data_IF_368836513222
#
_entry.id   IF_368836513222
#
_cell.length_a   1.000
_cell.length_b   1.000
_cell.length_c   1.000
_cell.angle_alpha   90.00
_cell.angle_beta   90.00
_cell.angle_gamma   90.00
#
_symmetry.space_group_name_H-M   'P 1'
#
loop_
_entity.id
_entity.type
_entity.pdbx_description
1 polymer ?
#
# COMPACT_ATOMS: atom_id res chain seq x y z
N UNK A 1 -14.58 -25.24 -5.00
CA UNK A 1 -14.34 -25.37 -3.32
C UNK A 1 -13.47 -24.62 -2.36
N UNK A 2 -14.74 -24.57 -1.11
CA UNK A 2 -14.30 -23.62 -0.09
C UNK A 2 -12.81 -23.52 0.02
N UNK A 3 -12.57 -22.65 0.64
CA UNK A 3 -10.61 -22.40 0.75
C UNK A 3 -10.19 -23.34 2.02
N UNK A 4 -11.01 -23.63 3.09
CA UNK A 4 -11.07 -24.98 3.94
C UNK A 4 -10.67 -25.88 3.49
N UNK A 5 -11.54 -26.72 1.89
CA UNK A 5 -11.12 -27.81 1.89
C UNK A 5 -10.03 -28.21 0.59
N UNK A 6 -9.51 -26.82 0.32
CA UNK A 6 -8.40 -26.69 -0.77
C UNK A 6 -7.26 -27.63 -0.25
N UNK A 7 -6.92 -27.87 0.85
CA UNK A 7 -5.70 -28.07 1.33
C UNK A 7 -5.51 -29.71 0.80
N UNK A 8 -4.12 -30.18 0.22
CA UNK A 8 -4.29 -31.47 -0.33
C UNK A 8 -4.01 -31.95 0.63
N UNK A 9 -3.85 -32.05 1.69
CA UNK A 9 -4.44 -33.37 2.86
C UNK A 9 -5.27 -33.98 2.97
N UNK A 10 -6.78 -33.04 2.49
CA UNK A 10 -7.91 -33.41 2.48
C UNK A 10 -8.02 -34.64 0.93
N UNK A 11 -7.11 -34.15 0.37
CA UNK A 11 -7.45 -35.53 -1.11
C UNK A 11 -5.90 -36.80 -1.04
N UNK A 12 -6.30 -37.27 -0.12
CA UNK A 12 -5.75 -38.31 0.42
C UNK A 12 -5.04 -39.58 -1.10
N UNK A 13 -6.41 -39.93 -1.88
CA UNK A 13 -5.94 -40.75 -2.61
C UNK A 13 -5.49 -39.90 -3.75
N UNK A 14 -5.14 -38.63 -4.27
CA UNK A 14 -4.11 -37.38 -5.23
C UNK A 14 -3.42 -37.64 -4.64
N UNK A 15 -2.60 -37.53 -3.53
CA UNK A 15 -1.56 -37.81 -2.98
C UNK A 15 -1.05 -39.00 -3.23
N UNK A 16 -1.70 -40.28 -3.41
CA UNK A 16 -0.77 -41.40 -3.61
C UNK A 16 -0.53 -42.27 -4.90
N UNK A 17 -0.84 -40.92 -5.82
CA UNK A 17 -0.26 -41.00 -7.63
C UNK A 17 0.59 -40.31 -7.54
N UNK A 18 1.40 -41.16 -8.57
CA UNK A 18 2.83 -40.83 -8.86
C UNK A 18 2.85 -39.55 -9.51
N UNK A 19 1.72 -39.06 -10.05
CA UNK A 19 1.97 -37.35 -10.24
C UNK A 19 1.81 -36.62 -9.49
N UNK A 20 1.50 -36.96 -8.13
CA UNK A 20 1.60 -35.83 -7.14
C UNK A 20 2.69 -35.91 -6.52
N UNK A 21 3.39 -37.17 -6.36
CA UNK A 21 5.26 -37.47 -6.11
C UNK A 21 5.98 -36.45 -6.89
N UNK A 22 5.64 -36.54 -8.39
CA UNK A 22 6.72 -36.10 -8.89
C UNK A 22 6.29 -34.32 -9.08
N UNK A 23 5.01 -33.87 -8.81
CA UNK A 23 4.52 -32.44 -8.65
C UNK A 23 4.72 -32.03 -7.30
N UNK A 24 4.89 -33.02 -6.18
CA UNK A 24 5.90 -32.16 -4.82
C UNK A 24 7.07 -31.85 -5.11
N UNK A 25 8.05 -33.02 -6.08
CA UNK A 25 9.49 -32.88 -6.13
C UNK A 25 9.89 -31.64 -6.88
N UNK A 26 8.79 -31.39 -8.14
CA UNK A 26 9.17 -30.16 -8.90
C UNK A 26 8.74 -28.72 -8.66
N UNK A 27 8.03 -28.79 -7.47
CA UNK A 27 7.24 -27.52 -6.69
C UNK A 27 8.46 -27.09 -5.54
N UNK A 28 9.95 -26.83 -5.88
CA UNK A 28 11.00 -26.69 -5.13
C UNK A 28 10.59 -24.92 -4.09
N UNK A 29 10.40 -24.29 -5.39
CA UNK A 29 10.47 -22.79 -4.89
C UNK A 29 8.78 -21.91 -4.71
N UNK A 30 8.69 -20.75 -3.87
CA UNK A 30 7.83 -20.33 -3.06
C UNK A 30 6.99 -19.49 -4.53
N UNK A 31 5.60 -19.70 -5.09
CA UNK A 31 4.91 -18.81 -5.92
C UNK A 31 4.96 -19.61 -7.23
N UNK A 32 5.49 -20.86 -7.15
CA UNK A 32 5.62 -22.03 -8.34
C UNK A 32 4.09 -22.08 -8.94
N UNK A 33 3.84 -22.46 -9.89
CA UNK A 33 2.54 -23.33 -10.01
C UNK A 33 2.65 -24.13 -11.57
N UNK A 34 2.21 -25.31 -11.49
CA UNK A 34 2.27 -26.14 -12.47
C UNK A 34 0.84 -26.57 -12.47
N UNK A 35 0.06 -26.79 -14.06
CA UNK A 35 -0.84 -27.87 -14.73
C UNK A 35 -0.14 -29.03 -14.95
N UNK A 36 -1.11 -30.41 -14.66
CA UNK A 36 -0.77 -31.65 -14.82
C UNK A 36 -1.73 -32.59 -15.44
N UNK A 37 -2.12 -33.42 -15.84
CA UNK A 37 -2.89 -34.10 -16.39
C UNK A 37 -2.79 -35.48 -15.64
N UNK A 38 -3.83 -35.51 -14.79
CA UNK A 38 -3.78 -36.73 -14.22
C UNK A 38 -4.78 -37.91 -14.79
N UNK A 39 -4.38 -39.48 -14.80
CA UNK A 39 -5.22 -40.72 -15.35
C UNK A 39 -6.43 -40.13 -14.15
N UNK A 40 -7.53 -40.51 -14.20
CA UNK A 40 -8.30 -41.12 -13.53
C UNK A 40 -8.63 -42.53 -13.26
N UNK A 41 -8.45 -42.48 -12.46
CA UNK A 41 -8.63 -43.83 -11.47
C UNK A 41 -9.85 -44.12 -10.75
N UNK A 42 -9.90 -45.86 -10.70
CA UNK A 42 -11.62 -46.07 -10.38
C UNK A 42 -11.70 -45.50 -8.96
N UNK A 43 -10.61 -45.50 -7.83
CA UNK A 43 -10.73 -44.70 -6.68
C UNK A 43 -10.69 -43.73 -7.05
N UNK A 44 -10.27 -42.67 -7.68
CA UNK A 44 -10.39 -41.17 -8.06
C UNK A 44 -11.57 -40.43 -8.47
N UNK A 45 -12.10 -42.05 -9.51
CA UNK A 45 -13.58 -41.58 -9.62
C UNK A 45 -14.72 -41.45 -9.13
N UNK A 46 -14.59 -42.51 -8.09
CA UNK A 46 -15.76 -42.66 -6.34
C UNK A 46 -15.34 -41.34 -5.82
N UNK A 47 -14.62 -40.42 -5.49
CA UNK A 47 -14.78 -39.33 -4.68
C UNK A 47 -14.47 -38.44 -5.57
N UNK A 48 -14.17 -37.94 -6.98
CA UNK A 48 -14.52 -36.92 -7.65
C UNK A 48 -15.22 -36.61 -8.59
N UNK A 49 -16.14 -37.77 -8.73
CA UNK A 49 -16.99 -37.99 -10.16
C UNK A 49 -18.58 -38.62 -9.29
N UNK A 50 -19.34 -38.07 -9.85
CA UNK A 50 -20.78 -38.46 -9.10
C UNK A 50 -21.79 -39.37 -10.47
N UNK A 51 -22.80 -39.68 -9.83
CA UNK A 51 -23.23 -40.53 -10.84
C UNK A 51 -23.51 -40.04 -12.33
N UNK A 52 -23.94 -39.02 -12.17
CA UNK A 52 -23.99 -38.09 -13.48
C UNK A 52 -23.11 -37.21 -14.20
N UNK A 53 -21.69 -38.36 -13.85
CA UNK A 53 -20.25 -37.78 -14.43
C UNK A 53 -19.70 -36.19 -14.27
N UNK A 54 -20.56 -35.40 -12.94
CA UNK A 54 -19.84 -34.13 -12.84
C UNK A 54 -19.02 -34.42 -11.84
N UNK A 55 -17.78 -33.38 -11.70
CA UNK A 55 -16.77 -33.51 -10.70
C UNK A 55 -17.13 -32.70 -9.77
N UNK A 56 -16.83 -33.29 -8.52
CA UNK A 56 -17.46 -33.12 -7.33
C UNK A 56 -15.98 -33.51 -5.91
N UNK A 57 -16.58 -33.04 -4.67
CA UNK A 57 -15.72 -33.23 -4.07
C UNK A 57 -16.47 -32.96 -2.13
N UNK A 58 -16.78 -34.20 -1.74
CA UNK A 58 -17.39 -34.19 -0.44
C UNK A 58 -19.00 -33.24 -0.52
N UNK A 59 -19.95 -33.35 -1.13
CA UNK A 59 -20.64 -32.79 -1.79
C UNK A 59 -20.82 -31.42 -2.43
N UNK A 60 -19.62 -31.61 -3.15
CA UNK A 60 -20.07 -29.69 -3.74
C UNK A 60 -19.07 -29.73 -4.99
N UNK A 61 -19.69 -28.95 -6.06
CA UNK A 61 -18.78 -29.23 -7.49
C UNK A 61 -17.58 -28.59 -7.42
N UNK A 62 -16.53 -29.05 -8.48
CA UNK A 62 -15.89 -28.43 -8.83
C UNK A 62 -15.79 -27.44 -10.32
N UNK A 63 -15.32 -26.05 -9.56
CA UNK A 63 -15.27 -25.23 -10.68
C UNK A 63 -14.05 -25.22 -11.32
N UNK A 64 -14.15 -24.80 -12.70
CA UNK A 64 -12.80 -24.31 -13.39
C UNK A 64 -12.32 -22.81 -13.05
N UNK A 65 -11.20 -23.09 -13.03
CA UNK A 65 -10.05 -22.07 -12.53
C UNK A 65 -9.78 -21.75 -13.95
N UNK A 66 -10.29 -20.09 -14.38
CA UNK A 66 -9.43 -19.60 -15.17
C UNK A 66 -8.47 -18.93 -14.71
N UNK A 67 -7.16 -18.82 -15.19
CA UNK A 67 -6.08 -18.31 -14.54
C UNK A 67 -6.43 -16.56 -14.83
N UNK A 68 -7.09 -15.92 -15.91
CA UNK A 68 -7.43 -14.62 -15.99
C UNK A 68 -7.97 -13.64 -14.30
N UNK A 69 -8.89 -15.08 -13.43
CA UNK A 69 -9.72 -14.26 -12.23
C UNK A 69 -8.59 -14.18 -11.21
N UNK A 70 -7.92 -14.89 -10.82
CA UNK A 70 -7.44 -15.02 -9.35
C UNK A 70 -6.24 -14.92 -9.11
N UNK A 71 -5.40 -14.34 -10.12
CA UNK A 71 -3.81 -13.67 -9.93
C UNK A 71 -4.05 -11.91 -10.23
N UNK A 72 -4.88 -11.44 -10.96
CA UNK A 72 -5.30 -10.54 -11.34
C UNK A 72 -5.33 -9.22 -10.27
N UNK A 73 -6.95 -9.76 -9.31
CA UNK A 73 -6.92 -8.39 -8.51
C UNK A 73 -5.25 -8.45 -7.43
N UNK A 74 -5.45 -9.51 -6.74
CA UNK A 74 -4.55 -9.24 -5.72
C UNK A 74 -2.90 -8.68 -6.04
N UNK A 75 -2.66 -8.84 -6.91
CA UNK A 75 -0.94 -8.36 -7.30
C UNK A 75 -1.68 -6.65 -8.15
N UNK A 76 -2.42 -6.95 -8.72
CA UNK A 76 -2.74 -5.38 -9.34
C UNK A 76 -3.36 -4.37 -7.63
N UNK A 77 -3.99 -5.04 -7.05
CA UNK A 77 -4.30 -4.16 -5.52
C UNK A 77 -3.21 -3.39 -4.99
N UNK A 78 -1.63 -4.34 -4.80
CA UNK A 78 -1.02 -4.12 -4.47
C UNK A 78 0.34 -3.15 -5.10
N UNK A 79 0.11 -3.77 -6.51
CA UNK A 79 0.88 -2.86 -7.50
C UNK A 79 0.61 -1.10 -7.54
N UNK A 80 -0.87 -1.27 -7.73
CA UNK A 80 -1.69 -0.08 -7.27
C UNK A 80 -1.39 1.06 -5.90
N UNK A 81 -0.97 0.14 -4.92
CA UNK A 81 -0.75 0.93 -3.80
C UNK A 81 0.72 1.39 -3.47
N UNK A 82 1.06 0.28 -3.75
CA UNK A 82 2.58 0.82 -4.06
C UNK A 82 2.92 1.98 -5.15
N UNK A 83 2.64 1.77 -6.11
CA UNK A 83 2.31 2.77 -7.54
C UNK A 83 1.63 4.46 -6.46
N UNK A 84 0.72 3.82 -6.40
CA UNK A 84 -0.06 5.58 -5.32
C UNK A 84 1.02 5.91 -4.06
N UNK A 85 1.40 4.90 -3.63
CA UNK A 85 2.66 5.61 -2.47
C UNK A 85 3.65 6.08 -2.65
N UNK A 86 4.18 5.44 -3.91
CA UNK A 86 5.36 6.29 -4.79
C UNK A 86 4.78 7.53 -5.37
N UNK A 87 3.74 7.77 -5.95
CA UNK A 87 3.58 8.93 -6.80
C UNK A 87 3.28 10.03 -5.46
N UNK A 88 2.86 9.58 -3.97
CA UNK A 88 2.58 10.54 -3.58
C UNK A 88 4.25 10.81 -2.49
N UNK A 89 4.87 9.78 -2.42
CA UNK A 89 6.29 10.08 -2.36
C UNK A 89 7.23 11.27 -3.00
N UNK A 90 6.87 10.84 -4.08
CA UNK A 90 7.45 11.41 -5.49
C UNK A 90 7.03 13.12 -5.45
N UNK A 91 5.58 13.13 -5.20
CA UNK A 91 4.82 14.67 -5.36
C UNK A 91 5.32 15.41 -3.49
N UNK A 92 5.39 14.69 -2.83
CA UNK A 92 5.83 15.22 -1.65
C UNK A 92 7.60 15.41 -1.67
N UNK A 93 7.97 15.17 -2.39
CA UNK A 93 9.59 15.08 -2.31
C UNK A 93 9.83 16.75 -3.42
N UNK A 94 9.41 16.59 -4.56
CA UNK A 94 9.23 17.14 -5.93
C UNK A 94 8.86 18.84 -5.19
N UNK A 95 7.68 18.94 -4.13
CA UNK A 95 6.92 20.06 -3.19
C UNK A 95 7.99 20.07 -2.38
N UNK A 96 8.80 19.46 -1.75
CA UNK A 96 9.90 19.60 -0.43
C UNK A 96 10.95 20.30 -1.25
N UNK A 97 11.78 20.15 -2.51
CA UNK A 97 12.81 20.31 -2.87
C UNK A 97 12.38 21.57 -3.49
N UNK A 98 11.24 22.37 -3.79
CA UNK A 98 10.41 23.22 -4.87
C UNK A 98 10.16 24.20 -3.71
N UNK A 99 9.76 23.98 -2.26
CA UNK A 99 9.45 24.76 -1.09
C UNK A 99 11.20 25.26 -0.24
N UNK A 100 11.92 24.56 -0.08
CA UNK A 100 13.31 25.26 0.01
C UNK A 100 13.67 25.58 -0.57
N UNK A 101 13.90 25.74 -2.29
CA UNK A 101 14.42 26.55 -3.04
C UNK A 101 13.79 27.41 -3.18
N UNK A 102 12.80 27.48 -2.87
CA UNK A 102 11.87 28.97 -2.90
C UNK A 102 11.87 29.18 -1.36
N UNK A 103 12.38 29.13 -0.56
CA UNK A 103 12.82 29.78 0.91
C UNK A 103 13.83 30.34 0.95
N UNK A 104 14.98 29.90 0.32
CA UNK A 104 16.31 30.43 0.16
C UNK A 104 16.06 31.64 -0.50
N UNK A 105 15.07 32.07 -1.67
CA UNK A 105 14.73 33.29 -2.39
C UNK A 105 13.84 34.13 -1.31
N UNK A 106 13.56 34.25 -0.12
CA UNK A 106 12.19 34.93 0.74
C UNK A 106 13.36 36.00 1.19
N UNK A 107 13.10 37.36 0.92
CA UNK A 107 13.70 38.55 1.90
C UNK A 107 13.24 38.88 2.92
N UNK A 108 13.31 38.05 3.82
CA UNK A 108 13.23 37.74 4.93
C UNK A 108 13.68 37.05 5.97
N UNK A 109 14.56 37.38 7.33
CA UNK A 109 14.93 36.54 8.05
C UNK A 109 14.51 35.70 8.96
N UNK A 110 14.80 34.80 9.63
CA UNK A 110 14.17 34.18 10.42
C UNK A 110 13.60 34.67 11.62
N UNK A 111 12.34 33.73 12.13
CA UNK A 111 11.55 34.67 13.31
C UNK A 111 12.49 34.23 14.66
N UNK A 112 13.10 35.04 15.05
CA UNK A 112 13.33 34.49 16.47
C UNK A 112 12.57 34.94 17.71
N UNK A 113 13.13 34.96 18.79
CA UNK A 113 12.22 35.45 20.26
C UNK A 113 12.56 36.46 20.61
N UNK A 114 13.58 37.12 20.24
CA UNK A 114 13.76 38.56 20.33
C UNK A 114 13.27 39.36 19.01
N UNK A 115 12.61 38.88 17.95
CA UNK A 115 11.75 40.45 16.89
C UNK A 115 10.94 40.84 17.77
N UNK A 116 10.93 42.25 17.87
CA UNK A 116 9.96 42.75 18.70
C UNK A 116 8.53 43.47 18.34
N UNK A 117 8.43 42.73 16.67
CA UNK A 117 7.77 43.20 16.32
C UNK A 117 6.56 42.27 15.10
N UNK A 118 6.20 41.02 15.56
CA UNK A 118 5.57 39.31 15.54
C UNK A 118 4.40 39.95 14.43
N UNK A 119 3.42 40.47 15.04
CA UNK A 119 2.69 40.95 13.57
C UNK A 119 3.43 41.24 12.42
N UNK A 120 4.35 42.24 12.35
CA UNK A 120 4.82 43.07 11.13
C UNK A 120 5.99 42.02 10.33
N UNK A 121 6.30 41.09 11.12
CA UNK A 121 7.08 39.97 10.31
C UNK A 121 6.37 38.56 9.79
N UNK A 122 4.72 38.60 10.75
CA UNK A 122 4.07 37.37 9.82
C UNK A 122 3.10 38.15 8.81
N UNK A 123 3.33 39.35 8.59
CA UNK A 123 2.92 40.34 7.13
C UNK A 123 3.67 40.12 6.23
N UNK A 124 5.26 40.35 6.82
CA UNK A 124 5.98 40.11 5.51
C UNK A 124 6.42 38.67 5.27
N UNK A 125 6.06 37.71 6.02
CA UNK A 125 5.94 36.39 5.51
C UNK A 125 5.13 35.81 4.84
N UNK A 126 3.76 36.48 5.06
CA UNK A 126 2.47 36.39 3.90
C UNK A 126 2.92 37.13 2.70
N UNK A 127 3.06 38.20 2.37
CA UNK A 127 3.86 38.80 1.38
C UNK A 127 4.21 38.57 0.17
N UNK A 128 5.91 37.67 1.04
CA UNK A 128 6.52 36.45 0.35
C UNK A 128 5.97 35.78 0.03
N UNK A 129 4.84 34.54 0.70
CA UNK A 129 4.19 33.68 0.43
C UNK A 129 3.50 34.30 -1.02
N UNK A 130 2.60 35.14 -0.71
CA UNK A 130 1.91 36.05 -1.85
C UNK A 130 2.88 35.84 -3.42
N UNK A 131 4.15 36.49 -3.43
CA UNK A 131 4.94 37.07 -4.13
C UNK A 131 5.58 35.82 -4.76
N UNK A 132 5.60 34.29 -4.36
CA UNK A 132 5.43 33.15 -5.15
C UNK A 132 4.56 32.09 -5.10
N UNK A 133 3.22 32.78 -5.45
CA UNK A 133 2.14 32.05 -5.17
C UNK A 133 1.83 30.51 -4.72
N UNK A 134 2.23 31.13 -3.11
CA UNK A 134 1.46 29.85 -2.14
C UNK A 134 0.90 30.44 -1.69
N UNK A 135 -0.36 29.86 -1.99
CA UNK A 135 -2.04 30.50 -1.88
C UNK A 135 -2.30 29.54 -0.57
N UNK A 136 -1.98 28.09 -1.19
CA UNK A 136 -2.81 27.12 0.44
C UNK A 136 -2.32 27.37 1.52
N UNK A 137 -2.98 27.26 2.73
CA UNK A 137 -2.48 27.59 4.09
C UNK A 137 -1.75 26.57 4.39
N UNK A 138 -2.19 24.92 4.45
CA UNK A 138 -1.26 23.95 3.76
C UNK A 138 0.59 24.30 4.06
N UNK A 139 0.62 24.72 2.90
CA UNK A 139 1.77 25.22 2.40
C UNK A 139 2.84 26.05 2.89
N UNK A 140 1.71 27.46 3.40
CA UNK A 140 2.44 28.51 4.39
C UNK A 140 2.73 28.26 5.45
N UNK A 141 1.99 27.04 6.44
CA UNK A 141 2.28 26.59 7.04
C UNK A 141 3.62 24.91 7.02
N UNK A 142 3.78 24.76 6.01
CA UNK A 142 5.04 23.81 5.97
C UNK A 142 6.09 24.73 5.26
N UNK A 143 6.40 25.88 4.78
CA UNK A 143 6.90 26.73 4.67
C UNK A 143 7.50 28.05 5.69
N UNK A 144 6.45 27.83 6.69
CA UNK A 144 6.96 28.59 7.79
C UNK A 144 8.05 28.22 8.04
N UNK A 145 8.08 26.67 8.65
CA UNK A 145 8.91 26.17 9.51
C UNK A 145 10.46 25.95 9.20
N UNK A 146 10.79 26.86 7.90
CA UNK A 146 12.10 27.01 7.02
C UNK A 146 12.82 28.15 7.93
N UNK A 147 11.94 29.22 8.20
CA UNK A 147 11.67 30.73 9.04
C UNK A 147 11.90 30.45 10.34
N UNK A 148 11.50 29.45 11.06
CA UNK A 148 11.62 29.46 12.47
C UNK A 148 12.96 29.22 12.98
N UNK A 149 13.76 29.82 14.26
CA UNK A 149 14.62 29.39 14.85
C UNK A 149 14.38 28.30 15.80
N UNK A 150 15.11 27.63 16.14
CA UNK A 150 15.35 26.01 16.81
C UNK A 150 14.16 26.37 18.12
N UNK A 151 14.46 27.16 18.96
CA UNK A 151 13.05 26.96 19.72
C UNK A 151 11.33 27.01 19.17
N UNK A 152 11.56 27.71 17.95
CA UNK A 152 10.14 28.16 17.79
C UNK A 152 9.89 27.26 17.08
N UNK A 153 10.43 26.28 16.17
CA UNK A 153 10.63 25.19 15.26
C UNK A 153 10.02 23.94 15.70
N UNK A 154 11.07 23.82 17.07
CA UNK A 154 10.45 22.48 17.98
C UNK A 154 8.89 22.66 18.82
N UNK A 155 8.58 23.93 19.36
CA UNK A 155 7.10 24.36 19.44
C UNK A 155 6.19 24.20 18.51
N UNK A 156 6.13 24.91 17.28
CA UNK A 156 5.81 24.07 15.75
C UNK A 156 5.37 23.03 15.97
N UNK A 157 6.49 22.08 15.66
CA UNK A 157 6.33 20.69 15.45
C UNK A 157 5.81 19.63 17.00
N UNK A 158 5.56 20.53 17.80
CA UNK A 158 5.03 19.48 19.11
C UNK A 158 3.60 19.97 18.90
N UNK A 159 3.06 21.45 18.36
CA UNK A 159 2.04 21.46 18.70
C UNK A 159 1.09 20.72 17.23
N UNK A 160 1.57 20.98 16.20
CA UNK A 160 0.99 20.47 15.13
C UNK A 160 0.78 18.60 15.38
N UNK A 161 1.78 18.28 15.93
CA UNK A 161 1.51 16.55 16.87
C UNK A 161 0.42 16.69 17.29
N UNK A 162 0.00 17.38 18.68
CA UNK A 162 -0.79 17.57 19.37
C UNK A 162 -2.86 17.99 18.24
N UNK A 163 -2.14 19.04 17.26
CA UNK A 163 -3.46 19.01 16.65
C UNK A 163 -4.01 17.74 15.86
N UNK A 164 -2.74 16.79 15.30
CA UNK A 164 -2.97 15.88 14.37
C UNK A 164 -3.71 14.34 15.66
N UNK A 165 -3.46 14.13 16.43
CA UNK A 165 -3.64 13.22 18.01
C UNK A 165 -5.38 14.24 18.33
N UNK A 166 -5.67 14.73 18.24
CA UNK A 166 -6.71 15.41 18.53
C UNK A 166 -8.04 15.15 17.34
N UNK A 167 -7.96 14.77 16.09
CA UNK A 167 -8.67 14.45 15.26
C UNK A 167 -9.54 12.86 15.09
N UNK A 168 -9.11 12.15 16.21
CA UNK A 168 -9.30 10.79 16.25
C UNK A 168 -9.97 10.26 17.43
N UNK A 169 -10.51 10.69 17.80
CA UNK A 169 -11.26 9.59 18.80
C UNK A 169 -12.79 10.42 18.80
N UNK A 170 -13.47 9.72 17.88
CA UNK A 170 -15.13 9.42 18.06
C UNK A 170 -15.05 7.85 18.07
#
# INVERSE_FOLDING_TARGET
>A
LPAESRHIGYHKELMKTENYNKLKNTLKTRHQKRKVWIKMTEDLKKIYIDEDQNLQFENQYLEEIDEDKSEDKTQKDNLTKILEKLVESSQRKEEKKNLKQISEKFMIEKFTSKHSNTKQWLETFEKECTRFDIIEDETKIEILRLFLDKSCSDWHSATLTKLTVQAGWD
#
